data_IF_669903256275
#
_entry.id   IF_669903256275
#
_cell.length_a   1.000
_cell.length_b   1.000
_cell.length_c   1.000
_cell.angle_alpha   90.00
_cell.angle_beta   90.00
_cell.angle_gamma   90.00
#
_symmetry.space_group_name_H-M   'P 1'
#
loop_
_entity.id
_entity.type
_entity.pdbx_description
1 polymer ?
#
# COMPACT_ATOMS: atom_id res chain seq x y z
N UNK A 1 -10.17 -18.94 8.64
CA UNK A 1 -10.11 -17.97 8.45
C UNK A 1 -9.91 -17.48 7.12
N UNK A 2 -10.45 -16.66 6.02
CA UNK A 2 -10.47 -16.01 5.17
C UNK A 2 -9.80 -14.67 5.37
N UNK A 3 -8.93 -14.65 4.53
CA UNK A 3 -7.86 -13.18 4.58
C UNK A 3 -7.81 -12.70 2.86
N UNK A 4 -8.34 -11.27 2.33
CA UNK A 4 -8.46 -10.58 1.49
C UNK A 4 -7.24 -9.45 1.52
N UNK A 5 -6.23 -9.49 0.70
CA UNK A 5 -5.51 -8.52 0.20
C UNK A 5 -5.98 -7.56 -0.78
N UNK A 6 -6.48 -5.95 -0.85
CA UNK A 6 -6.87 -5.11 -1.78
C UNK A 6 -5.52 -4.39 -1.81
N UNK A 7 -5.01 -4.37 -3.24
CA UNK A 7 -4.26 -2.84 -3.35
C UNK A 7 -4.66 -1.72 -3.33
N UNK A 8 -4.11 -0.67 -3.45
CA UNK A 8 -4.92 0.41 -3.49
C UNK A 8 -4.63 0.88 -5.24
N UNK A 9 -5.73 1.63 -5.11
CA UNK A 9 -6.29 2.09 -7.06
C UNK A 9 -4.96 2.94 -7.51
N UNK A 10 -4.66 3.42 -8.74
CA UNK A 10 -3.69 4.36 -9.45
C UNK A 10 -3.95 5.42 -8.67
N UNK A 11 -2.68 5.73 -8.25
CA UNK A 11 -2.24 7.30 -7.79
C UNK A 11 -1.91 8.44 -8.57
N UNK A 12 -1.56 9.34 -8.32
CA UNK A 12 -1.04 10.39 -9.42
C UNK A 12 0.27 10.15 -9.31
N UNK A 13 1.40 9.53 -8.75
CA UNK A 13 2.36 8.95 -8.54
C UNK A 13 2.83 7.91 -9.55
N UNK A 14 1.56 7.16 -9.65
CA UNK A 14 1.58 5.69 -10.22
C UNK A 14 1.66 6.25 -11.32
N UNK A 15 0.72 7.10 -12.25
CA UNK A 15 0.37 7.72 -13.47
C UNK A 15 1.75 8.21 -14.14
N UNK A 16 2.31 9.28 -13.10
CA UNK A 16 3.08 9.98 -13.59
C UNK A 16 4.64 9.50 -13.36
N UNK A 17 5.11 8.30 -12.55
CA UNK A 17 6.12 7.41 -13.06
C UNK A 17 7.41 7.69 -11.97
N UNK A 18 6.20 8.07 -10.35
CA UNK A 18 7.34 8.71 -9.17
C UNK A 18 7.19 7.57 -8.28
N UNK A 19 8.50 8.07 -7.37
CA UNK A 19 8.57 7.00 -6.19
C UNK A 19 7.53 7.92 -5.70
N UNK A 20 6.61 6.65 -4.63
CA UNK A 20 5.64 7.75 -3.25
C UNK A 20 6.32 6.91 -2.39
N UNK A 21 6.57 5.77 -2.33
CA UNK A 21 6.82 5.20 -0.74
C UNK A 21 6.14 5.89 0.34
N UNK A 22 6.16 6.52 1.31
CA UNK A 22 5.51 7.35 2.25
C UNK A 22 4.47 8.73 2.36
N UNK A 23 4.81 8.73 0.90
CA UNK A 23 4.31 10.13 0.09
C UNK A 23 2.95 10.25 0.08
N UNK A 24 2.55 11.05 0.67
CA UNK A 24 0.90 11.25 0.82
C UNK A 24 -0.10 11.67 -0.63
N UNK A 25 0.65 11.28 -1.39
CA UNK A 25 -0.13 11.05 -2.74
C UNK A 25 -1.72 11.02 -2.81
N UNK A 26 -2.65 11.45 -3.77
CA UNK A 26 -3.90 11.00 -4.20
C UNK A 26 -3.91 10.24 -4.78
N UNK A 27 -5.11 9.37 -5.07
CA UNK A 27 -5.51 8.66 -6.05
C UNK A 27 -5.92 9.52 -7.62
N UNK A 28 -5.64 9.21 -8.14
CA UNK A 28 -6.40 9.70 -9.71
C UNK A 28 -7.79 9.60 -10.02
N UNK A 29 -8.55 10.22 -10.48
CA UNK A 29 -10.04 10.01 -10.96
C UNK A 29 -10.35 8.91 -11.40
N UNK A 30 -9.14 8.04 -12.20
CA UNK A 30 -9.17 7.06 -12.66
C UNK A 30 -9.28 5.78 -11.70
N UNK A 31 -8.43 5.98 -10.72
CA UNK A 31 -8.12 5.11 -9.91
C UNK A 31 -9.39 5.06 -8.89
N UNK A 32 -10.61 6.35 -8.40
CA UNK A 32 -11.43 6.44 -7.87
C UNK A 32 -12.41 5.72 -8.55
N UNK A 33 -12.94 5.61 -9.72
CA UNK A 33 -13.77 5.09 -10.50
C UNK A 33 -13.57 3.33 -10.15
N UNK A 34 -12.31 2.98 -10.64
CA UNK A 34 -12.10 1.56 -10.91
C UNK A 34 -12.39 1.01 -9.16
N UNK A 35 -11.97 1.76 -8.19
CA UNK A 35 -12.24 1.67 -6.66
C UNK A 35 -13.73 1.25 -6.21
N UNK A 36 -14.48 2.07 -6.81
CA UNK A 36 -15.76 2.45 -6.59
C UNK A 36 -15.90 0.78 -7.31
N UNK A 37 -16.07 0.75 -8.85
CA UNK A 37 -16.34 -0.37 -9.94
C UNK A 37 -16.12 -1.75 -8.77
N UNK A 38 -15.25 -1.74 -7.99
CA UNK A 38 -14.76 -2.96 -7.42
C UNK A 38 -15.50 -3.21 -6.09
N UNK A 39 -16.33 -1.96 -5.62
CA UNK A 39 -16.84 -1.93 -4.36
C UNK A 39 -18.05 -2.61 -4.88
N UNK A 40 -18.76 -2.26 -6.49
CA UNK A 40 -19.72 -2.92 -6.63
C UNK A 40 -19.98 -4.54 -6.83
N UNK A 41 -18.74 -5.35 -6.94
CA UNK A 41 -18.45 -6.37 -7.05
C UNK A 41 -18.30 -7.28 -5.75
N UNK A 42 -17.66 -6.68 -4.83
CA UNK A 42 -16.84 -7.34 -3.66
C UNK A 42 -18.36 -7.62 -2.64
N UNK A 43 -18.05 -9.11 -2.04
CA UNK A 43 -18.44 -9.29 -0.89
C UNK A 43 -17.86 -8.00 0.11
N UNK A 44 -19.30 -7.94 0.81
CA UNK A 44 -18.05 -6.56 1.95
C UNK A 44 -18.87 -7.03 3.36
N UNK A 45 -19.45 -8.44 3.80
CA UNK A 45 -19.30 -9.12 4.74
C UNK A 45 -18.28 -9.64 5.53
N UNK A 46 -17.44 -8.59 6.29
CA UNK A 46 -16.28 -8.56 6.75
C UNK A 46 -16.49 -8.51 8.28
N UNK A 47 -15.47 -9.54 8.86
CA UNK A 47 -15.42 -9.01 10.74
C UNK A 47 -15.15 -7.87 10.95
N UNK A 48 -13.70 -7.68 9.79
CA UNK A 48 -12.81 -6.31 9.89
C UNK A 48 -12.24 -6.04 9.15
N UNK A 49 -11.71 -4.98 8.78
CA UNK A 49 -10.77 -4.43 8.04
C UNK A 49 -9.80 -3.47 8.20
N UNK A 50 -8.42 -4.01 7.99
CA UNK A 50 -7.76 -3.01 8.08
C UNK A 50 -7.07 -2.31 7.08
N UNK A 51 -6.67 -1.01 7.19
CA UNK A 51 -5.76 -0.01 5.83
C UNK A 51 -4.49 0.30 6.44
N UNK A 52 -3.68 0.72 5.74
CA UNK A 52 -2.52 1.50 5.86
C UNK A 52 -3.06 3.37 5.91
N UNK A 53 -2.56 3.70 6.85
CA UNK A 53 -2.23 4.98 7.04
C UNK A 53 -2.45 6.14 5.50
N UNK A 54 -1.82 5.51 4.81
CA UNK A 54 -1.56 6.57 3.77
C UNK A 54 -3.17 6.98 3.24
N UNK A 55 -2.92 8.39 2.70
CA UNK A 55 -4.11 8.71 1.58
C UNK A 55 -4.60 8.06 0.87
N UNK A 56 -3.69 7.63 -0.19
CA UNK A 56 -4.29 6.59 -1.21
C UNK A 56 -4.77 5.54 -1.14
N UNK A 57 -4.53 5.00 0.50
CA UNK A 57 -5.29 3.54 0.92
C UNK A 57 -6.29 3.51 1.61
N UNK A 58 -6.83 5.30 2.02
CA UNK A 58 -7.99 5.44 2.69
C UNK A 58 -8.64 5.81 1.49
N UNK A 59 -8.44 6.97 0.45
CA UNK A 59 -9.36 6.85 -0.41
C UNK A 59 -9.61 5.55 -1.22
N UNK A 60 -8.74 4.48 -1.23
CA UNK A 60 -9.00 3.59 -1.86
C UNK A 60 -10.26 2.36 -1.07
N UNK A 61 -10.12 2.65 -0.06
CA UNK A 61 -10.90 1.51 1.37
C UNK A 61 -12.30 2.67 1.49
N UNK A 62 -12.43 3.71 1.00
CA UNK A 62 -13.79 5.21 1.06
C UNK A 62 -14.38 4.54 -0.15
N UNK A 63 -13.72 3.99 -1.21
CA UNK A 63 -14.80 4.19 -2.47
C UNK A 63 -15.26 2.79 -2.39
N UNK A 64 -14.28 1.28 -1.89
CA UNK A 64 -14.71 0.45 -1.86
C UNK A 64 -16.18 0.04 -0.62
N UNK A 65 -15.69 0.58 0.82
CA UNK A 65 -16.19 0.46 1.71
C UNK A 65 -16.46 1.95 2.80
N UNK A 66 -17.52 2.77 2.00
CA UNK A 66 -17.94 4.25 2.44
C UNK A 66 -17.85 4.61 4.19
N UNK A 67 -18.95 3.18 4.37
CA UNK A 67 -19.15 3.27 5.76
C UNK A 67 -18.35 2.14 6.80
N UNK A 68 -17.61 1.73 6.22
CA UNK A 68 -16.82 0.54 7.07
C UNK A 68 -16.28 1.23 8.10
N UNK A 69 -16.08 0.46 9.77
CA UNK A 69 -15.49 0.51 10.65
C UNK A 69 -14.09 -0.11 10.64
N UNK A 70 -13.29 0.73 10.33
CA UNK A 70 -11.80 0.27 10.13
C UNK A 70 -10.51 0.25 10.97
N UNK A 71 -9.80 -0.35 11.02
CA UNK A 71 -8.37 -0.37 12.05
C UNK A 71 -7.03 0.20 10.84
N UNK A 72 -6.61 1.45 10.87
CA UNK A 72 -5.62 2.05 10.73
C UNK A 72 -4.13 1.25 11.35
N UNK A 73 -3.34 0.52 10.90
CA UNK A 73 -2.18 -0.08 11.23
C UNK A 73 -1.04 0.39 10.04
N UNK A 74 -0.18 0.93 11.15
CA UNK A 74 1.05 1.27 10.90
C UNK A 74 1.71 0.25 10.07
N UNK A 75 2.07 -1.36 10.50
CA UNK A 75 2.74 -1.83 10.03
C UNK A 75 2.55 -2.38 8.61
N UNK A 76 1.18 -2.37 7.96
CA UNK A 76 0.77 -2.25 6.67
C UNK A 76 0.90 -0.86 5.46
N UNK A 77 1.98 -0.19 6.36
CA UNK A 77 2.59 0.97 5.31
C UNK A 77 3.17 0.49 4.53
N UNK A 78 3.23 0.91 2.79
CA UNK A 78 3.84 0.83 2.09
C UNK A 78 5.77 0.76 2.39
N UNK A 79 6.66 0.65 1.85
CA UNK A 79 7.91 0.61 2.05
C UNK A 79 8.37 2.00 1.58
N UNK A 80 9.21 2.67 2.92
CA UNK A 80 9.70 3.76 2.79
C UNK A 80 10.97 3.17 1.54
N UNK A 81 10.81 3.96 0.49
CA UNK A 81 12.01 4.42 -0.36
C UNK A 81 13.18 5.39 0.22
N UNK A 82 12.99 6.18 1.20
CA UNK A 82 14.21 6.97 1.49
C UNK A 82 14.48 8.32 0.44
N UNK A 83 15.69 8.82 0.04
CA UNK A 83 15.72 9.44 -1.01
C UNK A 83 15.15 9.78 -2.27
N UNK A 84 14.58 8.42 -2.53
CA UNK A 84 13.79 8.16 -3.68
C UNK A 84 12.77 9.00 -3.49
N UNK A 85 11.90 8.88 -2.50
CA UNK A 85 10.47 9.51 -2.15
C UNK A 85 10.17 10.88 -3.21
N UNK A 86 9.25 11.19 -3.96
CA UNK A 86 8.81 12.11 -4.51
C UNK A 86 9.91 12.61 -5.75
N UNK A 87 10.83 11.38 -6.48
CA UNK A 87 11.69 11.32 -7.40
C UNK A 87 11.31 10.34 -8.26
N UNK A 88 10.96 11.25 -9.59
CA UNK A 88 10.89 10.26 -11.01
C UNK A 88 11.74 8.90 -11.19
N UNK A 89 11.05 8.23 -11.31
CA UNK A 89 12.03 6.67 -11.27
C UNK A 89 12.88 6.52 -12.60
N UNK A 90 12.58 7.09 -13.57
CA UNK A 90 13.39 7.64 -14.59
C UNK A 90 14.73 8.42 -14.40
N UNK A 91 14.90 8.62 -13.32
CA UNK A 91 16.29 9.33 -12.95
C UNK A 91 17.04 8.40 -12.21
N UNK A 92 16.82 6.59 -12.18
CA UNK A 92 17.37 5.77 -11.98
C UNK A 92 17.69 5.10 -12.87
N UNK A 93 18.48 3.86 -13.15
CA UNK A 93 18.83 3.19 -13.96
C UNK A 93 17.65 1.78 -13.76
N UNK A 94 17.73 1.32 -14.93
CA UNK A 94 16.90 -0.06 -14.52
C UNK A 94 17.49 -1.13 -13.86
N UNK A 95 19.03 -1.44 -14.38
CA UNK A 95 19.66 -2.58 -13.20
C UNK A 95 19.46 -2.02 -11.46
N UNK A 96 19.83 -0.52 -11.23
CA UNK A 96 19.45 -0.40 -9.80
C UNK A 96 17.59 -0.44 -9.68
N UNK A 97 16.90 0.12 -10.25
CA UNK A 97 15.05 -0.12 -9.83
C UNK A 97 15.25 -1.48 -9.96
N UNK A 98 15.88 -2.51 -10.76
CA UNK A 98 15.67 -4.09 -10.42
C UNK A 98 15.89 -4.80 -9.31
N UNK A 99 17.03 -4.09 -8.89
CA UNK A 99 18.24 -4.45 -7.67
C UNK A 99 17.18 -4.08 -6.43
N UNK A 100 16.63 -2.84 -6.70
CA UNK A 100 15.94 -2.93 -5.26
C UNK A 100 14.36 -3.42 -5.39
N UNK A 101 13.88 -4.21 -6.59
CA UNK A 101 12.43 -5.33 -6.76
C UNK A 101 12.89 -6.28 -5.68
N UNK A 102 14.33 -6.63 -6.34
CA UNK A 102 15.04 -8.11 -5.85
C UNK A 102 15.32 -7.66 -4.05
N UNK A 103 14.92 -7.05 -3.76
CA UNK A 103 15.82 -6.82 -2.05
C UNK A 103 17.23 -6.41 -2.00
N UNK A 104 17.98 -6.11 -3.05
CA UNK A 104 19.48 -6.41 -3.14
C UNK A 104 19.74 -4.94 -2.90
N UNK A 105 19.23 -4.04 -3.48
CA UNK A 105 19.32 -2.23 -2.78
C UNK A 105 18.12 -1.63 -2.08
N UNK A 106 18.64 -0.57 -1.32
CA UNK A 106 17.60 -0.04 -0.47
C UNK A 106 18.43 1.26 -0.38
N UNK A 107 17.21 1.64 -0.59
CA UNK A 107 17.72 3.66 -1.43
C UNK A 107 18.02 4.25 0.06
N UNK A 108 19.01 5.25 0.36
CA UNK A 108 19.41 6.49 1.08
C UNK A 108 18.26 6.26 2.17
N UNK A 109 17.94 6.50 3.29
CA UNK A 109 17.15 6.25 4.53
C UNK A 109 16.43 5.78 4.07
N UNK A 110 15.98 4.25 3.16
CA UNK A 110 14.79 4.04 2.99
C UNK A 110 14.87 2.61 4.19
N UNK A 111 13.71 1.92 3.64
CA UNK A 111 13.64 0.47 4.10
C UNK A 111 14.03 -0.59 3.66
N UNK A 112 14.68 -1.53 4.19
CA UNK A 112 14.90 -2.91 4.07
C UNK A 112 14.34 -4.01 3.42
N UNK A 113 13.55 -4.73 2.48
CA UNK A 113 12.97 -5.82 2.29
C UNK A 113 12.35 -6.39 3.57
N UNK A 114 13.89 -7.16 4.34
CA UNK A 114 13.55 -7.62 5.87
C UNK A 114 12.80 -7.34 7.05
N UNK A 115 13.13 -5.39 7.08
CA UNK A 115 12.54 -4.76 7.64
C UNK A 115 10.84 -4.67 7.53
N UNK A 116 10.50 -4.61 6.36
CA UNK A 116 8.90 -4.84 5.64
C UNK A 116 8.22 -6.42 6.12
N UNK A 117 9.48 -7.33 5.73
CA UNK A 117 8.79 -8.34 6.29
C UNK A 117 8.76 -8.87 7.50
N UNK A 118 9.43 -8.13 8.61
CA UNK A 118 9.10 -8.48 9.76
C UNK A 118 8.10 -7.64 10.29
N UNK A 119 7.88 -6.36 9.74
CA UNK A 119 6.76 -5.90 10.42
C UNK A 119 5.07 -5.88 10.09
N UNK A 120 5.53 -6.86 8.95
CA UNK A 120 4.21 -7.55 7.81
C UNK A 120 4.29 -8.69 8.77
N UNK A 121 5.00 -9.90 8.95
CA UNK A 121 4.76 -10.74 9.74
C UNK A 121 3.94 -10.67 11.20
N UNK A 122 4.49 -9.51 12.33
CA UNK A 122 3.87 -8.98 13.50
C UNK A 122 2.34 -8.85 13.13
N UNK A 123 2.01 -7.92 11.97
CA UNK A 123 0.89 -8.17 12.25
C UNK A 123 -0.17 -8.90 11.51
N UNK A 124 0.38 -9.82 10.66
CA UNK A 124 -0.24 -10.67 10.52
C UNK A 124 -0.28 -11.81 11.26
N UNK A 125 0.71 -12.29 12.43
CA UNK A 125 0.60 -13.05 13.66
C UNK A 125 -0.73 -12.77 14.59
N UNK A 126 -0.35 -11.02 14.83
CA UNK A 126 -1.24 -10.68 16.34
C UNK A 126 -3.06 -11.02 15.43
N UNK A 127 -3.15 -10.68 13.84
CA UNK A 127 -4.38 -10.73 13.51
C UNK A 127 -5.01 -12.35 13.69
N UNK A 128 -3.84 -13.52 12.90
CA UNK A 128 -4.54 -14.55 13.75
C UNK A 128 -4.58 -15.14 14.89
N UNK A 129 -3.98 -14.35 15.63
CA UNK A 129 -4.16 -14.70 17.15
C UNK A 129 -5.79 -14.25 17.64
N UNK A 130 -6.16 -13.11 16.64
CA UNK A 130 -6.97 -12.05 17.34
C UNK A 130 -8.62 -13.34 16.92
N UNK A 131 -8.40 -13.59 15.36
CA UNK A 131 -9.48 -14.40 14.97
C UNK A 131 -9.50 -15.83 14.49
N UNK A 132 -8.44 -16.52 15.45
CA UNK A 132 -8.06 -17.98 15.29
C UNK A 132 -9.16 -18.50 15.93
#
# INVERSE_FOLDING_TARGET
>A
MNVIFIRHAESEYNRDGIWAGRADCSLTDKGIKAAQKLGETIDKDFDVIYCSPLKRTKQTLFAIFPEAKTIYDDRIIEISVGEWENTKKELYSNELRELFRKGLYTPPGGETHSDVDKRVCDFIEDVFEKFH
#
